data_IF_509988179042
#
_entry.id   IF_509988179042
#
_cell.length_a   1.000
_cell.length_b   1.000
_cell.length_c   1.000
_cell.angle_alpha   90.00
_cell.angle_beta   90.00
_cell.angle_gamma   90.00
#
_symmetry.space_group_name_H-M   'P 1'
#
loop_
_entity.id
_entity.type
_entity.pdbx_description
1 polymer ?
#
# COMPACT_ATOMS: atom_id res chain seq x y z
N UNK A 1 1.45 14.40 2.87
CA UNK A 1 2.26 13.57 3.46
C UNK A 1 2.39 12.83 5.13
N UNK A 2 1.30 13.20 5.61
CA UNK A 2 0.77 13.12 7.17
C UNK A 2 0.62 11.71 6.90
N UNK A 3 -0.41 11.24 6.19
CA UNK A 3 -0.96 10.00 5.86
C UNK A 3 0.25 8.84 5.68
N UNK A 4 1.38 9.16 4.88
CA UNK A 4 2.39 8.11 4.34
C UNK A 4 3.21 7.96 5.62
N UNK A 5 3.40 9.05 6.96
CA UNK A 5 3.94 8.72 8.24
C UNK A 5 2.91 8.11 9.20
N UNK A 6 1.94 8.64 9.18
CA UNK A 6 0.95 7.11 9.92
C UNK A 6 1.03 6.00 9.19
N UNK A 7 1.18 5.75 8.02
CA UNK A 7 1.48 4.10 8.11
C UNK A 7 2.61 3.56 8.44
N UNK A 8 3.84 4.41 8.12
CA UNK A 8 5.31 3.94 8.44
C UNK A 8 5.16 3.72 9.93
N UNK A 9 4.71 4.61 11.08
CA UNK A 9 4.62 4.32 12.37
C UNK A 9 3.87 3.07 12.90
N UNK A 10 2.74 3.32 12.33
CA UNK A 10 1.71 1.81 12.39
C UNK A 10 2.58 0.72 12.28
N UNK A 11 3.31 0.66 10.64
CA UNK A 11 3.98 -0.86 10.28
C UNK A 11 5.18 -1.03 11.37
N UNK A 12 6.06 -0.07 11.98
CA UNK A 12 6.92 -0.03 12.61
C UNK A 12 6.20 -0.27 14.36
N UNK A 13 5.19 -0.15 14.35
CA UNK A 13 5.00 -0.53 15.62
C UNK A 13 4.36 -2.04 14.81
N UNK A 14 3.63 -2.27 14.72
CA UNK A 14 3.67 -4.08 14.45
C UNK A 14 4.74 -5.01 13.90
N UNK A 15 5.73 -4.32 13.30
CA UNK A 15 7.46 -4.99 13.76
C UNK A 15 7.53 -4.95 14.87
N UNK A 16 7.55 -4.28 16.44
CA UNK A 16 7.62 -4.18 17.71
C UNK A 16 6.78 -5.05 18.47
N UNK A 17 5.84 -5.72 17.62
CA UNK A 17 4.93 -7.21 17.87
C UNK A 17 6.02 -8.66 18.65
N UNK A 18 6.28 -8.59 19.74
CA UNK A 18 6.69 -9.53 20.37
C UNK A 18 5.85 -10.63 21.15
N UNK A 19 4.64 -10.63 20.61
CA UNK A 19 3.84 -11.72 21.49
C UNK A 19 4.63 -13.01 21.20
N UNK A 20 4.46 -14.08 22.55
CA UNK A 20 4.87 -14.60 22.80
C UNK A 20 4.40 -16.40 21.43
N UNK A 21 4.34 -16.38 20.78
CA UNK A 21 4.38 -17.57 20.24
C UNK A 21 4.87 -19.18 19.35
N UNK A 22 4.37 -20.05 20.02
CA UNK A 22 5.09 -21.56 20.22
C UNK A 22 5.81 -21.23 21.77
N UNK A 23 7.17 -21.67 21.64
CA UNK A 23 8.21 -21.91 22.26
C UNK A 23 8.88 -20.42 22.74
N UNK A 24 8.71 -19.49 21.96
CA UNK A 24 9.25 -18.13 22.04
C UNK A 24 8.54 -17.29 23.28
N UNK A 25 9.88 -16.98 24.06
CA UNK A 25 9.74 -15.82 25.00
C UNK A 25 10.10 -14.39 25.17
N UNK A 26 10.35 -13.87 23.63
CA UNK A 26 10.50 -12.04 23.74
C UNK A 26 10.20 -11.41 25.01
N UNK A 27 10.69 -10.94 25.48
CA UNK A 27 11.12 -9.61 26.26
C UNK A 27 10.03 -8.53 25.88
N UNK A 28 8.54 -8.22 26.39
CA UNK A 28 8.14 -6.93 25.68
C UNK A 28 8.76 -6.01 25.72
N UNK A 29 8.40 -5.00 24.40
CA UNK A 29 9.48 -3.77 24.39
C UNK A 29 8.09 -2.52 24.30
N UNK A 30 6.61 -2.91 24.07
CA UNK A 30 5.63 -1.86 23.90
C UNK A 30 5.04 -1.86 24.91
N UNK A 31 4.16 -0.66 25.51
CA UNK A 31 3.36 -0.54 26.59
C UNK A 31 2.50 -1.94 27.00
N UNK A 32 2.22 -2.24 28.31
CA UNK A 32 1.29 -3.40 28.34
C UNK A 32 -0.02 -3.19 27.96
N UNK A 33 -0.80 -2.10 27.75
CA UNK A 33 -1.94 -2.06 27.17
C UNK A 33 -2.08 -2.61 25.45
N UNK A 34 -1.38 -1.99 24.46
CA UNK A 34 -0.48 -2.45 23.24
C UNK A 34 0.01 -3.37 22.90
N UNK A 35 0.62 -3.74 23.96
CA UNK A 35 1.10 -5.50 23.66
C UNK A 35 0.09 -6.44 24.00
N UNK A 36 -0.59 -5.98 24.84
CA UNK A 36 -1.98 -7.34 25.15
C UNK A 36 -2.77 -7.06 23.91
N UNK A 37 -3.31 -6.15 23.32
CA UNK A 37 -4.33 -6.60 22.01
C UNK A 37 -3.47 -6.83 20.62
N UNK A 38 -2.20 -6.63 20.75
CA UNK A 38 -1.14 -7.63 19.87
C UNK A 38 -0.90 -8.96 20.06
N UNK A 39 -0.94 -8.79 21.21
CA UNK A 39 -0.81 -10.71 21.91
C UNK A 39 -1.88 -11.72 21.74
N UNK A 40 -3.16 -11.24 22.00
CA UNK A 40 -4.46 -11.21 21.43
C UNK A 40 -4.84 -11.18 20.24
N UNK A 41 -4.53 -10.50 19.42
CA UNK A 41 -4.58 -10.52 17.99
C UNK A 41 -3.63 -11.95 17.49
N UNK A 42 -2.54 -11.71 17.22
CA UNK A 42 -1.75 -12.60 17.31
C UNK A 42 -1.64 -14.25 17.66
N UNK A 43 -2.33 -13.86 19.04
CA UNK A 43 -3.28 -15.84 19.26
C UNK A 43 -4.51 -15.92 18.14
N UNK A 44 -5.15 -15.18 17.71
CA UNK A 44 -6.17 -15.27 16.96
C UNK A 44 -5.77 -15.36 15.88
N UNK A 45 -4.99 -15.20 15.27
CA UNK A 45 -4.27 -15.14 13.80
C UNK A 45 -2.98 -16.14 13.76
N UNK A 46 -3.03 -16.66 14.64
CA UNK A 46 -2.32 -17.94 14.47
C UNK A 46 -0.40 -17.32 14.30
N UNK A 47 -0.38 -15.80 14.67
CA UNK A 47 0.78 -15.48 14.26
C UNK A 47 0.94 -14.60 12.81
N UNK A 48 -0.03 -14.73 11.82
CA UNK A 48 0.50 -14.71 10.42
C UNK A 48 -0.41 -12.78 10.39
N UNK A 49 -1.33 -12.61 11.21
CA UNK A 49 -1.86 -11.37 11.43
C UNK A 49 -1.04 -10.11 10.81
N UNK A 50 -0.56 -10.23 11.90
CA UNK A 50 0.79 -8.85 11.98
C UNK A 50 1.39 -8.62 10.29
N UNK A 51 2.15 -9.94 10.10
CA UNK A 51 3.20 -9.66 8.88
C UNK A 51 2.05 -9.65 7.54
N UNK A 52 0.89 -9.77 7.58
CA UNK A 52 -0.41 -9.62 6.42
C UNK A 52 -0.51 -8.23 6.49
N UNK A 53 -0.89 -7.76 8.41
CA UNK A 53 -1.24 -5.85 7.68
C UNK A 53 0.15 -5.01 7.06
N UNK A 54 1.29 -6.02 7.99
CA UNK A 54 2.37 -5.09 6.99
C UNK A 54 2.42 -5.25 5.99
N UNK A 55 2.29 -6.16 5.32
CA UNK A 55 1.90 -6.49 3.63
C UNK A 55 1.06 -5.48 3.03
N UNK A 56 -0.06 -5.38 3.46
CA UNK A 56 -0.95 -4.28 3.42
C UNK A 56 -1.15 -2.83 3.23
N UNK A 57 -0.37 -2.45 4.40
CA UNK A 57 0.61 -1.37 4.66
C UNK A 57 1.34 -1.28 3.71
N UNK A 58 2.56 -2.15 3.11
CA UNK A 58 3.58 -1.45 1.81
C UNK A 58 2.74 -1.42 0.63
N UNK A 59 1.44 -2.36 0.56
CA UNK A 59 0.51 -2.00 -0.76
C UNK A 59 -0.01 -0.73 -0.53
N UNK A 60 -0.84 -0.13 0.12
CA UNK A 60 -1.23 1.45 0.50
C UNK A 60 -0.28 2.80 0.15
N UNK A 61 0.71 2.52 1.35
CA UNK A 61 1.84 2.99 0.91
C UNK A 61 2.61 3.47 -0.61
N UNK A 62 2.21 2.53 -1.20
CA UNK A 62 2.82 2.72 -2.53
C UNK A 62 1.68 3.00 -3.73
N UNK A 63 0.29 3.14 -3.05
CA UNK A 63 -0.88 3.90 -4.21
C UNK A 63 -0.66 5.15 -3.36
N UNK A 64 -0.43 5.74 -2.25
CA UNK A 64 -0.66 6.56 -1.85
C UNK A 64 1.20 7.37 -2.63
N UNK A 65 2.20 7.10 -2.76
CA UNK A 65 3.12 7.28 -3.40
C UNK A 65 2.53 7.99 -4.62
N UNK A 66 1.95 6.69 -5.48
CA UNK A 66 1.45 6.79 -7.03
C UNK A 66 -0.11 8.30 -7.56
N UNK A 67 -0.72 8.07 -6.26
CA UNK A 67 -1.83 8.94 -6.19
C UNK A 67 -0.80 10.47 -6.20
N UNK A 68 -0.01 10.87 -5.30
CA UNK A 68 0.35 12.03 -5.39
C UNK A 68 1.07 12.27 -6.92
N UNK A 69 1.50 11.56 -7.29
CA UNK A 69 2.32 11.67 -8.58
C UNK A 69 1.01 12.29 -9.58
N UNK A 70 -0.04 11.47 -10.25
CA UNK A 70 -1.06 11.53 -10.64
C UNK A 70 -1.40 13.34 -10.59
N UNK A 71 -1.57 13.57 -8.92
CA UNK A 71 -2.45 14.81 -8.45
C UNK A 71 -1.48 16.42 -9.10
N UNK A 72 -0.02 15.95 -8.80
CA UNK A 72 1.12 17.11 -9.32
C UNK A 72 1.18 17.69 -10.70
N UNK A 73 0.66 15.38 -10.95
CA UNK A 73 0.96 15.94 -12.95
C UNK A 73 -0.44 16.85 -13.27
N UNK A 74 -1.47 16.51 -12.58
CA UNK A 74 -2.75 17.07 -13.45
C UNK A 74 -2.67 18.61 -12.86
N UNK A 75 -2.21 19.00 -11.77
CA UNK A 75 -1.78 21.05 -11.43
C UNK A 75 -0.83 21.44 -12.22
N UNK A 76 -0.24 20.75 -12.43
CA UNK A 76 1.28 21.15 -13.29
C UNK A 76 0.72 20.94 -14.86
N UNK A 77 -0.32 20.17 -15.28
CA UNK A 77 -0.91 20.12 -16.88
C UNK A 77 -1.95 21.31 -16.75
N UNK A 78 -2.39 21.67 -16.16
CA UNK A 78 -3.39 22.44 -15.83
C UNK A 78 -2.78 24.17 -16.18
N UNK A 79 -1.95 24.17 -16.18
CA UNK A 79 -0.91 25.46 -16.60
C UNK A 79 -0.32 26.07 -18.09
N UNK A 80 -0.73 24.39 -19.08
CA UNK A 80 -0.13 25.04 -20.69
C UNK A 80 -1.19 24.86 -21.46
N UNK A 81 -2.15 24.82 -20.69
CA UNK A 81 -3.26 24.80 -22.09
C UNK A 81 -3.53 25.96 -22.76
N UNK A 82 -2.19 26.33 -23.69
CA UNK A 82 -1.87 27.87 -24.30
C UNK A 82 -0.95 27.36 -25.50
N UNK A 83 -1.00 26.21 -25.85
CA UNK A 83 -0.45 26.59 -27.66
C UNK A 83 0.07 25.12 -28.51
N UNK A 84 -1.14 24.91 -29.41
CA UNK A 84 -0.28 24.13 -30.68
C UNK A 84 -0.83 22.95 -30.82
N UNK A 85 -1.89 22.70 -31.56
CA UNK A 85 -1.76 21.36 -32.71
C UNK A 85 -0.83 20.52 -33.43
N UNK A 86 -1.09 19.57 -33.51
CA UNK A 86 0.26 18.54 -34.33
C UNK A 86 -0.56 17.36 -34.31
N UNK A 87 -0.89 17.16 -35.82
CA UNK A 87 -1.46 15.39 -36.02
C UNK A 87 -0.53 14.49 -36.07
N UNK A 88 -0.99 13.47 -36.06
CA UNK A 88 0.00 12.18 -36.45
C UNK A 88 -1.18 10.96 -36.11
N UNK A 89 -2.05 10.28 -36.83
CA UNK A 89 -1.40 9.63 -38.18
C UNK A 89 -1.51 8.22 -37.81
N UNK A 90 -1.94 7.48 -37.34
CA UNK A 90 -1.88 5.96 -37.47
C UNK A 90 -3.28 5.29 -37.76
N UNK A 91 -3.98 5.00 -38.38
CA UNK A 91 -4.94 3.86 -39.31
C UNK A 91 -4.50 2.67 -38.99
N UNK A 92 -5.19 1.94 -38.03
CA UNK A 92 -5.80 0.38 -38.22
C UNK A 92 -5.57 -0.28 -37.42
N UNK A 93 -7.07 -1.30 -37.33
CA UNK A 93 -7.31 -2.20 -36.59
C UNK A 93 -8.85 -2.47 -37.14
N UNK A 94 -9.26 -2.95 -38.37
CA UNK A 94 -10.54 -3.71 -38.72
C UNK A 94 -10.14 -4.55 -39.60
N UNK A 95 -10.13 -6.44 -38.60
CA UNK A 95 -10.18 -7.29 -39.22
C UNK A 95 -9.75 -8.21 -38.23
N UNK A 96 -11.07 -9.15 -37.61
CA UNK A 96 -11.27 -10.63 -38.08
C UNK A 96 -11.66 -11.36 -37.06
N UNK A 97 -13.16 -11.03 -36.81
CA UNK A 97 -14.13 -11.51 -36.18
C UNK A 97 -13.86 -12.86 -36.75
N UNK A 98 -13.35 -14.22 -36.82
CA UNK A 98 -13.71 -15.30 -37.00
C UNK A 98 -12.67 -16.87 -36.58
N UNK A 99 -13.66 -17.75 -36.23
CA UNK A 99 -13.19 -19.22 -35.59
C UNK A 99 -12.10 -19.05 -33.96
N UNK A 100 -13.32 -19.44 -33.05
CA UNK A 100 -13.12 -21.32 -33.27
C UNK A 100 -14.50 -22.04 -32.73
N UNK A 101 -14.97 -22.55 -33.40
CA UNK A 101 -16.34 -23.62 -32.95
C UNK A 101 -15.42 -24.76 -32.45
#
# INVERSE_FOLDING_TARGET
LAAKQICKEFTDLLTQDQSPLGNSRPAPILEQGIQGCLTHFSLITHGFGSPAICAAMTSLQNYLNEALKQVDKMYLSSGSDSQGSSESGSKSTDKMEKHRK
#
